data_IF_380399100172
#
_entry.id   IF_380399100172
#
_cell.length_a   1.000
_cell.length_b   1.000
_cell.length_c   1.000
_cell.angle_alpha   90.00
_cell.angle_beta   90.00
_cell.angle_gamma   90.00
#
_symmetry.space_group_name_H-M   'P 1'
#
loop_
_entity.id
_entity.type
_entity.pdbx_description
1 polymer ?
#
# COMPACT_ATOMS: atom_id res chain seq x y z
N UNK A 1 -46.94 19.58 3.12
CA UNK A 1 -46.81 18.23 4.61
C UNK A 1 -46.23 19.02 5.39
N UNK A 2 -46.94 17.93 6.58
CA UNK A 2 -45.81 18.27 8.14
C UNK A 2 -45.04 17.82 7.92
N UNK A 3 -43.31 18.56 8.33
CA UNK A 3 -41.84 17.77 8.17
C UNK A 3 -42.23 17.25 9.82
N UNK A 4 -41.83 15.60 9.74
CA UNK A 4 -42.12 14.84 10.50
C UNK A 4 -40.66 14.66 11.35
N UNK A 5 -40.11 14.76 10.94
CA UNK A 5 -38.02 14.50 11.57
C UNK A 5 -37.09 16.37 11.48
N UNK A 6 -36.56 16.14 12.06
CA UNK A 6 -35.41 18.03 12.44
C UNK A 6 -35.29 17.91 11.10
N UNK A 7 -34.53 17.55 10.36
CA UNK A 7 -33.65 17.50 9.35
C UNK A 7 -34.59 17.59 8.21
N UNK A 8 -35.86 17.50 7.86
CA UNK A 8 -36.97 18.20 7.12
C UNK A 8 -37.36 19.20 7.21
N UNK A 9 -37.48 20.07 8.57
CA UNK A 9 -37.67 21.53 9.44
C UNK A 9 -36.29 22.27 8.72
N UNK A 10 -35.08 21.76 8.48
CA UNK A 10 -34.32 22.86 8.55
C UNK A 10 -34.02 22.51 6.93
N UNK A 11 -34.49 21.52 5.89
CA UNK A 11 -34.40 21.40 4.87
C UNK A 11 -35.50 22.61 4.04
N UNK A 12 -36.58 22.91 4.78
CA UNK A 12 -38.02 23.33 4.41
C UNK A 12 -37.54 24.95 4.86
N UNK A 13 -36.98 25.69 5.74
CA UNK A 13 -36.35 26.59 6.14
C UNK A 13 -35.28 27.29 5.22
N UNK A 14 -34.76 26.54 4.80
CA UNK A 14 -33.39 26.52 3.61
C UNK A 14 -34.29 26.84 2.69
N UNK A 15 -35.22 26.09 2.10
CA UNK A 15 -36.03 26.33 0.91
C UNK A 15 -36.74 27.29 0.46
N UNK A 16 -37.64 27.88 1.83
CA UNK A 16 -38.12 29.17 1.92
C UNK A 16 -37.30 29.90 1.91
N UNK A 17 -36.03 30.52 2.76
CA UNK A 17 -35.01 31.19 2.67
C UNK A 17 -34.52 31.38 1.15
N UNK A 18 -34.35 30.30 0.15
CA UNK A 18 -34.12 30.42 -1.28
C UNK A 18 -34.93 30.82 -2.23
N UNK A 19 -36.47 30.64 -2.04
CA UNK A 19 -37.41 31.08 -2.59
C UNK A 19 -37.02 32.96 -1.99
N UNK A 20 -37.42 33.00 -1.28
CA UNK A 20 -37.40 34.82 -0.70
C UNK A 20 -35.89 35.18 -1.76
N UNK A 21 -34.71 34.69 -1.54
CA UNK A 21 -34.26 35.12 -2.62
C UNK A 21 -33.90 34.95 -3.86
N UNK A 22 -34.54 34.15 -4.53
CA UNK A 22 -35.18 33.87 -6.09
C UNK A 22 -35.98 35.36 -6.09
N UNK A 23 -36.75 35.92 -5.08
CA UNK A 23 -37.84 37.00 -5.63
C UNK A 23 -37.35 38.06 -5.84
N UNK A 24 -36.31 38.31 -3.97
CA UNK A 24 -35.50 39.57 -3.92
C UNK A 24 -34.52 39.86 -5.23
N UNK A 25 -33.92 38.75 -5.79
CA UNK A 25 -32.87 39.06 -6.82
C UNK A 25 -33.08 38.84 -8.21
N UNK A 26 -34.68 38.80 -8.40
CA UNK A 26 -34.96 38.53 -9.46
C UNK A 26 -34.47 37.04 -10.53
N UNK A 27 -33.99 35.86 -10.04
CA UNK A 27 -33.74 34.99 -10.33
C UNK A 27 -34.81 33.82 -11.30
N UNK A 28 -35.68 34.11 -11.23
CA UNK A 28 -36.85 33.53 -11.47
C UNK A 28 -36.12 31.87 -11.13
N UNK A 29 -35.75 31.21 -10.43
CA UNK A 29 -35.14 29.79 -10.59
C UNK A 29 -36.18 28.84 -10.26
N UNK A 30 -37.34 28.95 -9.67
CA UNK A 30 -38.91 28.28 -9.75
C UNK A 30 -38.99 28.19 -11.95
N UNK A 31 -38.56 28.94 -12.43
CA UNK A 31 -38.78 28.97 -13.73
C UNK A 31 -38.20 28.62 -14.79
N UNK A 32 -36.61 28.85 -14.62
CA UNK A 32 -35.89 28.11 -15.06
C UNK A 32 -34.59 27.83 -14.24
N UNK A 33 -34.64 26.14 -14.40
CA UNK A 33 -33.88 25.51 -12.85
C UNK A 33 -32.39 25.54 -13.62
N UNK A 34 -32.34 25.51 -15.03
CA UNK A 34 -30.94 25.82 -15.48
C UNK A 34 -29.91 26.52 -15.04
N UNK A 35 -30.65 27.81 -14.47
CA UNK A 35 -30.00 28.85 -13.65
C UNK A 35 -29.34 28.55 -12.39
N UNK A 36 -29.56 27.47 -11.59
CA UNK A 36 -28.98 27.13 -10.52
C UNK A 36 -27.60 26.87 -10.78
N UNK A 37 -27.25 26.57 -12.30
CA UNK A 37 -25.88 26.11 -12.66
C UNK A 37 -25.20 24.73 -11.57
N UNK A 38 -25.84 24.36 -11.25
CA UNK A 38 -25.23 23.14 -10.44
C UNK A 38 -24.81 22.21 -11.33
N UNK A 39 -23.31 22.18 -11.33
CA UNK A 39 -22.66 21.44 -11.98
C UNK A 39 -21.38 20.65 -11.13
N UNK A 40 -20.86 19.35 -11.30
CA UNK A 40 -19.56 19.15 -11.10
C UNK A 40 -18.56 19.56 -11.88
N UNK A 41 -17.07 19.61 -11.43
CA UNK A 41 -15.97 20.21 -11.90
C UNK A 41 -15.76 20.01 -13.15
N UNK A 42 -15.99 18.57 -13.40
CA UNK A 42 -15.75 18.42 -15.01
C UNK A 42 -16.80 18.69 -15.85
N UNK A 43 -18.22 18.68 -15.31
CA UNK A 43 -19.35 19.59 -16.39
C UNK A 43 -18.97 21.06 -16.26
N UNK A 44 -18.48 21.94 -15.33
CA UNK A 44 -18.60 23.08 -15.17
C UNK A 44 -17.01 23.03 -16.56
N UNK A 45 -16.02 22.55 -16.18
CA UNK A 45 -14.39 22.81 -17.22
C UNK A 45 -14.97 22.05 -18.65
N UNK A 46 -15.74 21.21 -18.74
CA UNK A 46 -16.11 21.14 -20.13
C UNK A 46 -16.98 21.75 -20.55
N UNK A 47 -17.59 23.09 -20.21
CA UNK A 47 -18.80 23.79 -20.75
C UNK A 47 -17.90 24.95 -20.88
N UNK A 48 -16.31 25.35 -20.00
CA UNK A 48 -15.66 26.25 -20.09
C UNK A 48 -14.38 26.32 -21.47
N UNK A 49 -14.12 24.97 -21.58
CA UNK A 49 -13.67 24.89 -22.75
C UNK A 49 -14.36 24.36 -24.49
N UNK A 50 -15.46 24.52 -23.93
CA UNK A 50 -16.46 24.52 -25.37
C UNK A 50 -16.51 26.27 -25.61
N UNK A 51 -16.67 26.83 -24.66
CA UNK A 51 -17.20 27.83 -24.96
C UNK A 51 -15.40 28.94 -25.32
N UNK A 52 -14.40 28.69 -24.97
CA UNK A 52 -12.86 29.04 -25.13
C UNK A 52 -12.16 28.52 -25.86
N UNK A 53 -12.30 27.80 -27.16
CA UNK A 53 -11.97 26.74 -27.81
C UNK A 53 -10.11 27.11 -28.41
N UNK A 54 -10.19 28.25 -28.74
CA UNK A 54 -9.20 29.24 -29.49
C UNK A 54 -8.24 29.59 -28.31
N UNK A 55 -8.66 30.21 -26.42
CA UNK A 55 -8.27 30.77 -25.76
C UNK A 55 -7.40 29.60 -25.18
N UNK A 56 -8.11 28.01 -25.09
CA UNK A 56 -7.38 27.03 -24.15
C UNK A 56 -6.80 26.53 -24.92
N UNK A 57 -6.26 26.74 -26.65
CA UNK A 57 -5.53 26.47 -27.00
C UNK A 57 -5.50 24.55 -27.39
N UNK A 58 -6.44 24.16 -27.13
CA UNK A 58 -7.42 22.92 -27.37
C UNK A 58 -7.29 22.54 -28.68
N UNK A 59 -7.90 23.37 -29.64
CA UNK A 59 -7.45 22.99 -30.51
C UNK A 59 -9.00 22.26 -31.29
N UNK A 60 -9.83 21.94 -30.53
CA UNK A 60 -11.34 20.80 -30.45
C UNK A 60 -11.74 20.87 -29.43
N UNK A 61 -12.76 19.75 -29.71
CA UNK A 61 -13.92 19.64 -27.81
C UNK A 61 -12.90 18.88 -27.14
N UNK A 62 -12.46 18.87 -26.08
CA UNK A 62 -11.92 17.93 -25.16
C UNK A 62 -12.91 17.01 -24.67
N UNK A 63 -13.13 15.55 -25.32
CA UNK A 63 -13.91 14.81 -24.48
C UNK A 63 -13.96 14.41 -23.03
N UNK A 64 -14.51 13.74 -22.53
CA UNK A 64 -13.96 13.44 -21.17
C UNK A 64 -13.87 11.91 -21.52
N UNK A 65 -12.86 11.48 -20.57
CA UNK A 65 -12.19 10.01 -20.66
C UNK A 65 -12.80 9.33 -19.32
N UNK A 66 -13.95 8.49 -19.57
CA UNK A 66 -14.14 7.77 -18.47
C UNK A 66 -12.98 6.88 -17.61
N UNK A 67 -11.69 6.69 -18.45
CA UNK A 67 -10.85 5.32 -18.15
C UNK A 67 -9.97 5.76 -18.57
N UNK A 68 -8.86 6.35 -17.94
CA UNK A 68 -7.22 6.83 -18.49
C UNK A 68 -6.39 5.90 -18.75
N UNK A 69 -6.32 4.70 -18.25
CA UNK A 69 -5.70 3.20 -18.23
C UNK A 69 -4.61 3.51 -19.69
N UNK A 70 -5.62 3.43 -20.67
CA UNK A 70 -4.49 3.30 -21.80
C UNK A 70 -3.41 4.98 -21.98
N UNK A 71 -3.94 5.40 -21.73
CA UNK A 71 -3.30 7.10 -21.82
C UNK A 71 -1.95 6.70 -20.60
N UNK A 72 -2.11 6.03 -19.46
CA UNK A 72 -0.91 5.68 -18.62
C UNK A 72 0.06 4.35 -19.16
N UNK A 73 -0.68 3.67 -19.77
CA UNK A 73 -0.14 2.39 -20.41
C UNK A 73 1.06 3.12 -21.30
N UNK A 74 0.51 4.38 -22.42
CA UNK A 74 0.70 4.56 -23.39
C UNK A 74 1.67 5.78 -22.57
N UNK A 75 2.20 6.83 -21.10
CA UNK A 75 2.76 7.14 -20.89
C UNK A 75 4.24 6.52 -20.65
N UNK A 76 3.91 5.27 -19.88
CA UNK A 76 5.01 4.42 -19.40
C UNK A 76 6.29 3.68 -20.54
N UNK A 77 5.53 3.20 -21.97
CA UNK A 77 6.02 2.99 -22.61
C UNK A 77 6.29 3.77 -23.41
N UNK A 78 6.21 5.28 -23.01
CA UNK A 78 6.91 6.58 -23.87
C UNK A 78 8.07 6.63 -22.91
N UNK A 79 8.08 6.28 -21.79
CA UNK A 79 9.16 6.81 -20.58
C UNK A 79 10.40 5.40 -20.81
N UNK A 80 9.37 4.22 -21.06
CA UNK A 80 10.76 3.27 -21.61
C UNK A 80 11.49 4.13 -22.84
N UNK A 81 10.87 4.11 -23.89
CA UNK A 81 11.51 4.78 -25.05
C UNK A 81 12.17 6.21 -25.17
N UNK A 82 12.29 6.77 -24.03
CA UNK A 82 12.80 7.91 -23.96
C UNK A 82 13.91 7.53 -23.03
N UNK A 83 13.80 6.57 -22.27
CA UNK A 83 15.36 5.79 -21.45
C UNK A 83 16.22 5.68 -22.08
N UNK A 84 17.40 6.39 -22.61
CA UNK A 84 18.67 6.11 -23.24
C UNK A 84 19.53 6.14 -22.23
N UNK A 85 21.14 5.96 -22.63
CA UNK A 85 22.06 5.88 -21.88
C UNK A 85 22.25 7.49 -21.27
N UNK A 86 22.05 8.29 -22.02
CA UNK A 86 22.41 9.82 -22.04
C UNK A 86 21.18 10.64 -20.94
N UNK A 87 19.86 9.85 -20.67
CA UNK A 87 18.89 10.63 -20.27
C UNK A 87 19.39 10.48 -18.20
N UNK A 88 19.06 11.51 -17.62
CA UNK A 88 19.25 10.99 -15.60
C UNK A 88 18.61 10.13 -15.08
N UNK A 89 17.83 9.67 -15.60
CA UNK A 89 16.50 8.87 -14.41
C UNK A 89 16.67 7.28 -15.57
N UNK A 90 17.85 7.21 -16.40
CA UNK A 90 18.41 6.07 -16.99
C UNK A 90 19.62 4.87 -15.97
N UNK A 91 19.80 4.81 -15.26
CA UNK A 91 20.50 4.45 -14.29
C UNK A 91 19.38 4.26 -13.39
N UNK A 92 18.77 4.67 -12.78
CA UNK A 92 17.95 4.27 -11.52
C UNK A 92 16.29 3.54 -12.43
N UNK A 93 16.17 3.38 -13.37
CA UNK A 93 15.50 2.77 -14.45
C UNK A 93 16.31 1.47 -14.57
N UNK A 94 17.66 1.47 -14.75
CA UNK A 94 18.26 0.08 -14.63
C UNK A 94 18.41 -0.69 -13.40
N UNK A 95 18.36 0.27 -12.07
CA UNK A 95 18.19 -0.28 -10.75
C UNK A 95 17.13 -1.11 -10.24
N UNK A 96 15.79 -0.41 -10.65
CA UNK A 96 14.82 -0.88 -11.10
C UNK A 96 14.40 -2.15 -11.45
N UNK A 97 14.46 -2.11 -13.05
CA UNK A 97 14.35 -3.36 -14.05
C UNK A 97 15.19 -4.59 -13.28
N UNK A 98 16.60 -4.40 -12.92
CA UNK A 98 17.71 -5.07 -12.46
C UNK A 98 16.68 -6.15 -10.96
N UNK A 99 15.87 -5.13 -9.95
CA UNK A 99 15.32 -5.18 -8.87
C UNK A 99 13.73 -6.54 -9.35
N UNK A 100 13.63 -6.24 -10.50
CA UNK A 100 12.15 -7.12 -10.92
C UNK A 100 12.74 -7.94 -11.88
N UNK A 101 13.82 -8.12 -11.84
CA UNK A 101 14.55 -9.41 -12.38
C UNK A 101 14.55 -9.41 -14.45
N UNK A 102 14.42 -8.17 -14.57
CA UNK A 102 14.03 -7.39 -16.11
C UNK A 102 12.60 -8.08 -16.46
N UNK A 103 11.66 -7.81 -15.43
CA UNK A 103 10.24 -8.44 -16.05
C UNK A 103 9.31 -6.89 -16.10
N UNK A 104 9.29 -6.73 -17.52
CA UNK A 104 8.87 -5.35 -17.84
C UNK A 104 7.77 -5.11 -17.71
N UNK A 105 6.48 -6.21 -18.32
CA UNK A 105 5.12 -6.28 -17.82
C UNK A 105 4.94 -6.27 -16.40
N UNK A 106 5.60 -6.56 -15.60
CA UNK A 106 5.16 -6.39 -14.02
C UNK A 106 5.59 -4.75 -13.67
N UNK A 107 6.99 -4.28 -14.32
CA UNK A 107 6.80 -3.27 -13.74
C UNK A 107 5.91 -2.13 -14.45
N UNK A 108 5.96 -2.20 -15.58
CA UNK A 108 4.72 -1.22 -16.27
C UNK A 108 3.43 -1.41 -15.70
N UNK A 109 2.95 -2.56 -15.20
CA UNK A 109 1.55 -3.05 -14.39
C UNK A 109 1.34 -1.42 -13.13
N UNK A 110 2.93 -2.22 -12.56
CA UNK A 110 2.76 -1.24 -11.35
C UNK A 110 3.14 0.40 -11.28
N UNK A 111 4.01 0.89 -12.67
CA UNK A 111 3.82 2.07 -13.05
C UNK A 111 2.61 2.92 -13.84
N UNK A 112 1.81 2.03 -14.08
CA UNK A 112 0.48 2.51 -14.56
C UNK A 112 -0.24 2.24 -13.12
N UNK A 113 -0.21 1.36 -12.65
CA UNK A 113 -1.22 1.58 -11.11
C UNK A 113 -0.69 2.64 -10.05
N UNK A 114 0.55 2.98 -10.21
CA UNK A 114 0.99 4.31 -9.48
C UNK A 114 0.45 5.34 -10.22
N UNK A 115 0.51 5.50 -11.75
CA UNK A 115 -0.05 6.93 -12.59
C UNK A 115 -1.44 7.02 -11.99
N UNK A 116 -2.08 5.89 -12.14
CA UNK A 116 -3.79 5.65 -11.83
C UNK A 116 -4.10 6.20 -10.11
N UNK A 117 -3.22 6.07 -9.23
CA UNK A 117 -3.23 6.40 -8.07
C UNK A 117 -2.26 8.49 -8.27
N UNK A 118 -1.49 9.11 -8.73
CA UNK A 118 -1.05 9.74 -8.72
C UNK A 118 -1.27 10.74 -8.12
N UNK A 119 -2.41 11.31 -7.54
CA UNK A 119 -2.88 12.35 -6.42
C UNK A 119 -2.68 12.06 -4.94
N UNK A 120 -2.36 10.58 -4.82
CA UNK A 120 -2.25 9.88 -3.23
C UNK A 120 -0.40 10.08 -2.91
N UNK A 121 0.32 9.96 -4.32
CA UNK A 121 1.55 9.89 -3.68
C UNK A 121 2.23 11.10 -4.11
N UNK A 122 1.60 11.91 -4.70
CA UNK A 122 1.85 13.20 -5.13
C UNK A 122 2.85 14.11 -4.44
N UNK A 123 1.77 14.24 -2.93
CA UNK A 123 2.55 15.02 -1.97
C UNK A 123 3.84 14.65 -1.55
N UNK A 124 4.48 13.17 -1.70
CA UNK A 124 5.58 12.74 -0.90
C UNK A 124 6.73 12.87 -2.19
N UNK A 125 6.17 12.48 -3.08
CA UNK A 125 7.30 12.32 -4.38
C UNK A 125 7.37 13.57 -4.79
N UNK A 126 8.20 14.82 -4.15
CA UNK A 126 8.45 16.09 -4.80
C UNK A 126 8.66 16.58 -6.00
N UNK A 127 7.95 16.30 -7.00
CA UNK A 127 8.56 15.76 -8.25
C UNK A 127 9.43 16.38 -9.41
N UNK A 128 9.81 17.59 -8.72
CA UNK A 128 11.04 17.94 -9.74
C UNK A 128 11.81 18.62 -9.12
N UNK A 129 11.80 18.96 -7.57
CA UNK A 129 12.19 19.77 -6.54
C UNK A 129 13.72 19.57 -5.58
N UNK A 130 12.92 18.70 -4.92
CA UNK A 130 13.96 17.65 -3.79
C UNK A 130 13.79 16.13 -4.41
N UNK A 131 14.84 15.56 -4.83
CA UNK A 131 14.66 13.77 -5.25
C UNK A 131 14.65 13.43 -3.97
N UNK A 132 16.64 13.75 -3.81
CA UNK A 132 16.93 13.24 -2.34
C UNK A 132 16.49 13.61 -0.75
N UNK A 133 15.42 14.74 -0.64
CA UNK A 133 14.54 14.99 0.21
C UNK A 133 13.36 13.91 0.43
N UNK A 134 12.60 13.50 -0.74
CA UNK A 134 11.59 12.53 -1.25
C UNK A 134 12.33 11.00 -1.16
N UNK A 135 13.44 10.98 -1.70
CA UNK A 135 14.36 9.35 -1.06
C UNK A 135 14.37 9.53 0.56
N UNK A 136 14.78 10.18 1.42
CA UNK A 136 15.08 10.46 2.45
C UNK A 136 13.97 10.05 3.44
N UNK A 137 12.62 10.97 3.04
CA UNK A 137 11.37 10.63 3.72
C UNK A 137 10.45 9.26 3.48
N UNK A 138 10.73 8.74 2.15
CA UNK A 138 10.22 7.48 1.76
C UNK A 138 10.81 6.09 2.77
N UNK A 139 12.44 6.06 2.82
CA UNK A 139 13.43 5.50 3.59
C UNK A 139 12.92 5.51 4.70
N UNK A 140 12.71 6.61 4.92
CA UNK A 140 12.57 6.98 6.65
C UNK A 140 11.25 6.10 6.97
N UNK A 141 10.10 6.70 6.22
CA UNK A 141 8.63 5.86 6.47
C UNK A 141 8.57 4.46 6.54
N UNK A 142 9.19 4.11 5.58
CA UNK A 142 9.28 2.52 5.71
C UNK A 142 10.00 2.13 6.56
N UNK A 143 10.89 2.66 7.23
CA UNK A 143 11.96 2.10 8.25
C UNK A 143 11.00 2.35 9.67
N UNK A 144 10.29 3.52 9.39
CA UNK A 144 9.43 3.26 10.60
C UNK A 144 8.23 2.50 10.91
N UNK A 145 7.68 2.43 9.53
CA UNK A 145 6.75 1.34 9.58
C UNK A 145 7.12 -0.16 10.04
N UNK A 146 8.24 -0.41 9.12
CA UNK A 146 8.68 -2.17 9.54
C UNK A 146 8.95 -2.23 10.97
N UNK A 147 9.77 -1.30 11.68
CA UNK A 147 10.12 -1.01 13.03
C UNK A 147 8.96 -0.94 13.71
N UNK A 148 7.93 -0.65 13.39
CA UNK A 148 6.42 -0.22 14.43
C UNK A 148 5.89 -1.95 14.47
N UNK A 149 5.84 -2.44 12.82
CA UNK A 149 5.32 -3.73 12.81
C UNK A 149 6.23 -5.02 13.26
N UNK A 150 7.58 -4.84 13.51
CA UNK A 150 8.32 -5.69 13.56
C UNK A 150 8.41 -5.47 15.83
N UNK A 151 8.26 -4.55 16.19
CA UNK A 151 7.86 -3.85 17.61
C UNK A 151 6.87 -4.49 18.14
N UNK A 152 5.52 -4.74 17.24
CA UNK A 152 4.44 -4.81 17.64
C UNK A 152 4.65 -7.11 17.36
N UNK A 153 4.83 -7.33 17.01
CA UNK A 153 5.50 -8.81 17.16
C UNK A 153 6.39 -9.46 17.74
N UNK A 154 7.29 -8.21 17.75
CA UNK A 154 8.23 -8.52 19.65
C UNK A 154 7.29 -8.97 20.50
N UNK A 155 6.50 -7.62 20.83
CA UNK A 155 5.63 -7.16 22.01
C UNK A 155 4.76 -8.75 22.04
N UNK A 156 4.19 -9.26 21.03
CA UNK A 156 3.27 -10.71 21.27
C UNK A 156 3.97 -11.86 21.54
N UNK A 157 5.61 -11.91 20.63
CA UNK A 157 6.09 -12.90 20.96
C UNK A 157 6.73 -13.11 22.07
N UNK A 158 6.60 -12.07 23.19
CA UNK A 158 7.36 -11.66 24.27
C UNK A 158 7.09 -12.96 25.43
N UNK A 159 6.52 -13.47 25.62
CA UNK A 159 6.31 -14.45 26.22
C UNK A 159 7.09 -16.03 25.90
N UNK A 160 7.24 -15.74 24.76
CA UNK A 160 7.60 -16.56 23.62
C UNK A 160 9.46 -17.01 23.27
N UNK A 161 9.83 -15.58 23.17
CA UNK A 161 11.06 -15.61 23.07
C UNK A 161 12.23 -16.59 23.40
N UNK A 162 12.21 -16.85 24.71
CA UNK A 162 13.06 -17.11 25.12
C UNK A 162 13.48 -18.94 24.90
N UNK A 163 11.99 -19.57 24.92
CA UNK A 163 11.89 -20.68 24.20
C UNK A 163 12.31 -21.02 22.89
N UNK A 164 11.24 -19.72 21.87
CA UNK A 164 11.94 -19.88 20.96
C UNK A 164 12.79 -19.94 20.40
N UNK A 165 13.80 -18.82 21.24
CA UNK A 165 15.25 -18.95 20.69
C UNK A 165 16.02 -20.26 21.27
N UNK A 166 15.30 -20.50 22.22
CA UNK A 166 16.43 -22.44 22.09
C UNK A 166 16.12 -22.87 21.43
N UNK A 167 14.73 -23.12 21.14
CA UNK A 167 14.41 -24.28 19.93
C UNK A 167 14.99 -23.84 18.62
N UNK A 168 14.82 -22.57 18.27
CA UNK A 168 15.37 -22.10 16.97
C UNK A 168 17.17 -22.39 16.80
N UNK A 169 17.85 -21.93 18.16
CA UNK A 169 19.27 -22.49 18.15
C UNK A 169 19.30 -24.18 17.92
N UNK A 170 18.68 -25.04 18.61
CA UNK A 170 18.82 -26.27 18.48
C UNK A 170 18.29 -26.74 17.15
N UNK A 171 17.38 -26.76 16.36
CA UNK A 171 17.07 -26.75 15.12
C UNK A 171 18.21 -26.09 14.43
N UNK A 172 18.35 -25.02 14.22
CA UNK A 172 19.85 -24.61 13.63
C UNK A 172 20.89 -25.69 13.75
N UNK A 173 21.57 -25.62 14.59
CA UNK A 173 22.51 -26.81 15.11
C UNK A 173 22.89 -27.86 14.37
N UNK A 174 21.04 -28.88 14.63
CA UNK A 174 20.87 -29.72 14.05
C UNK A 174 20.95 -29.42 12.64
N UNK A 175 20.53 -28.65 11.67
CA UNK A 175 20.73 -28.28 9.89
C UNK A 175 21.43 -27.80 9.50
N UNK A 176 22.49 -27.24 10.40
CA UNK A 176 23.58 -26.50 9.81
C UNK A 176 23.56 -25.28 9.50
N UNK A 177 22.59 -24.65 10.06
CA UNK A 177 21.94 -23.83 9.48
C UNK A 177 22.53 -22.64 10.48
N UNK A 178 23.06 -20.88 10.28
CA UNK A 178 23.26 -20.22 10.90
C UNK A 178 23.10 -20.05 12.46
N UNK A 179 23.55 -20.55 13.40
CA UNK A 179 23.14 -20.20 15.14
C UNK A 179 22.49 -19.19 15.61
N UNK A 180 21.45 -18.78 15.51
CA UNK A 180 20.99 -17.24 16.15
C UNK A 180 21.42 -16.96 17.53
N UNK A 181 22.75 -15.68 17.55
CA UNK A 181 23.35 -15.08 18.49
C UNK A 181 21.79 -14.82 19.78
N UNK A 182 20.92 -14.05 19.59
CA UNK A 182 20.02 -13.40 20.06
C UNK A 182 18.65 -13.40 19.53
N UNK A 183 17.53 -13.33 20.38
CA UNK A 183 16.29 -13.25 19.65
C UNK A 183 16.09 -11.75 18.61
N UNK A 184 15.58 -11.69 17.34
CA UNK A 184 15.83 -10.44 16.49
C UNK A 184 15.26 -9.52 17.11
N UNK A 185 15.60 -8.38 16.94
CA UNK A 185 15.22 -6.51 17.30
C UNK A 185 14.20 -6.64 16.34
N UNK A 186 14.05 -5.01 16.09
CA UNK A 186 13.05 -3.81 15.65
C UNK A 186 13.36 -3.28 14.24
N UNK A 187 14.58 -3.46 14.31
CA UNK A 187 15.84 -2.96 13.25
C UNK A 187 15.43 -2.89 11.68
N UNK A 188 15.61 -2.74 10.50
CA UNK A 188 15.13 -2.98 9.29
C UNK A 188 16.53 -4.29 8.82
N UNK A 189 18.00 -4.35 9.92
CA UNK A 189 18.51 -5.15 9.63
C UNK A 189 18.55 -6.56 9.99
N UNK A 190 17.51 -6.54 10.95
CA UNK A 190 16.91 -7.69 11.86
C UNK A 190 15.78 -8.99 10.63
N UNK A 191 15.84 -8.27 9.66
CA UNK A 191 15.18 -9.04 8.58
C UNK A 191 15.43 -10.07 8.22
N UNK A 192 16.33 -10.20 8.13
CA UNK A 192 16.61 -11.54 7.51
C UNK A 192 16.54 -12.75 8.49
N UNK A 193 16.79 -12.40 9.82
CA UNK A 193 16.63 -13.38 10.93
C UNK A 193 15.49 -13.49 11.16
N UNK A 194 14.50 -12.50 11.31
CA UNK A 194 12.88 -12.54 11.15
C UNK A 194 12.47 -13.53 9.80
N UNK A 195 13.66 -13.20 8.61
CA UNK A 195 13.18 -14.24 7.40
C UNK A 195 13.17 -15.94 7.73
N UNK A 196 14.39 -16.00 8.62
CA UNK A 196 14.59 -17.26 9.10
C UNK A 196 14.06 -18.18 10.16
N UNK A 197 13.55 -16.93 11.06
CA UNK A 197 12.34 -17.57 12.03
C UNK A 197 10.98 -17.98 11.40
N UNK A 198 10.98 -17.11 10.50
CA UNK A 198 9.58 -17.68 9.42
C UNK A 198 9.43 -18.75 8.77
N UNK A 199 10.53 -19.03 8.41
CA UNK A 199 11.21 -20.13 7.72
C UNK A 199 10.60 -21.55 8.23
N UNK A 200 11.48 -21.14 9.49
CA UNK A 200 11.11 -22.28 10.85
C UNK A 200 9.37 -22.60 11.31
N UNK A 201 8.72 -21.37 11.85
CA UNK A 201 7.93 -21.86 12.28
C UNK A 201 6.34 -21.69 11.00
N UNK A 202 6.73 -21.62 9.66
CA UNK A 202 5.47 -21.60 8.70
C UNK A 202 5.89 -22.14 7.40
N UNK A 203 4.75 -22.75 6.57
CA UNK A 203 5.02 -23.33 5.70
C UNK A 203 5.69 -22.15 4.65
N UNK A 204 5.70 -22.52 3.35
CA UNK A 204 6.16 -21.76 2.19
C UNK A 204 4.59 -20.98 1.78
N UNK A 205 3.58 -21.75 1.66
CA UNK A 205 2.08 -20.59 1.64
C UNK A 205 1.42 -20.14 2.87
N UNK A 206 2.53 -19.82 4.02
CA UNK A 206 2.24 -18.42 5.07
C UNK A 206 1.39 -19.34 5.95
N UNK A 207 0.96 -20.76 5.86
CA UNK A 207 0.57 -21.70 7.07
C UNK A 207 0.90 -22.15 7.91
N UNK A 208 0.51 -22.61 9.53
CA UNK A 208 1.45 -23.17 10.74
C UNK A 208 1.99 -24.40 9.90
N UNK A 209 3.03 -24.94 10.71
CA UNK A 209 4.06 -25.92 10.07
C UNK A 209 2.91 -27.27 10.97
N UNK A 210 2.40 -28.56 10.46
CA UNK A 210 1.90 -29.40 11.32
C UNK A 210 2.47 -30.53 11.41
N UNK A 211 3.74 -30.61 10.51
CA UNK A 211 5.27 -31.86 10.57
C UNK A 211 6.15 -31.33 10.85
N UNK A 212 6.92 -31.77 12.00
CA UNK A 212 8.57 -31.64 12.41
C UNK A 212 8.92 -32.49 11.84
N UNK A 213 10.00 -32.38 11.04
CA UNK A 213 10.93 -33.35 10.48
C UNK A 213 12.61 -32.93 10.66
N UNK A 214 13.35 -33.45 10.44
CA UNK A 214 14.58 -33.85 10.52
C UNK A 214 15.33 -32.65 9.33
N UNK A 215 14.64 -32.27 8.42
CA UNK A 215 14.51 -31.32 7.63
C UNK A 215 14.58 -29.65 8.02
N UNK A 216 13.84 -29.93 8.96
CA UNK A 216 14.10 -28.13 9.43
C UNK A 216 14.78 -28.25 11.23
N UNK A 217 15.65 -29.05 11.19
CA UNK A 217 16.65 -29.31 12.43
C UNK A 217 16.30 -30.57 13.86
N UNK A 218 15.17 -30.94 13.38
CA UNK A 218 14.04 -32.03 14.85
C UNK A 218 14.69 -33.30 14.01
N UNK A 219 15.98 -33.97 14.94
CA UNK A 219 16.08 -35.35 14.74
C UNK A 219 14.87 -36.30 14.59
N UNK A 220 15.01 -37.78 14.80
CA UNK A 220 13.99 -38.29 15.24
C UNK A 220 14.92 -39.46 15.87
N UNK A 221 14.11 -39.56 17.21
CA UNK A 221 14.75 -40.13 18.42
C UNK A 221 13.98 -40.13 19.29
N UNK A 222 14.39 -41.38 20.64
CA UNK A 222 14.13 -41.01 21.88
C UNK A 222 14.79 -40.31 23.13
N UNK A 223 14.53 -39.51 23.91
CA UNK A 223 14.75 -39.02 24.94
C UNK A 223 14.78 -37.52 24.20
N UNK A 224 15.45 -36.72 24.45
CA UNK A 224 15.52 -35.31 24.34
C UNK A 224 15.27 -34.93 22.80
N UNK A 225 15.54 -36.10 21.93
CA UNK A 225 15.30 -35.35 20.39
C UNK A 225 13.74 -35.82 20.34
N UNK A 226 13.46 -36.39 20.75
CA UNK A 226 11.32 -36.65 21.10
C UNK A 226 11.13 -35.60 21.90
N UNK A 227 11.65 -35.24 23.33
CA UNK A 227 10.92 -33.79 24.08
C UNK A 227 11.44 -32.49 23.47
N UNK A 228 12.14 -32.22 22.68
CA UNK A 228 12.31 -31.03 21.60
C UNK A 228 11.38 -30.80 20.75
N UNK A 229 10.67 -31.87 20.00
CA UNK A 229 9.83 -32.19 19.11
C UNK A 229 8.84 -31.51 19.30
N UNK A 230 8.40 -32.36 20.61
CA UNK A 230 6.62 -32.17 21.36
C UNK A 230 7.11 -30.78 21.86
N UNK A 231 7.86 -30.01 22.51
CA UNK A 231 8.30 -28.40 22.73
C UNK A 231 7.70 -27.67 21.69
N UNK A 232 8.72 -28.07 20.46
CA UNK A 232 7.95 -27.42 19.20
C UNK A 232 7.14 -27.34 19.03
N UNK A 233 6.04 -28.62 18.82
CA UNK A 233 4.89 -28.42 18.06
C UNK A 233 3.68 -28.20 19.61
N UNK A 234 3.90 -27.75 20.59
CA UNK A 234 3.16 -27.47 21.57
C UNK A 234 3.39 -25.85 21.84
N UNK A 235 4.21 -25.69 20.96
CA UNK A 235 4.52 -24.11 21.21
C UNK A 235 4.01 -23.02 19.53
N UNK A 236 3.67 -24.43 18.73
CA UNK A 236 3.78 -24.15 17.48
C UNK A 236 1.83 -23.75 17.41
N UNK A 237 1.49 -24.66 18.19
CA UNK A 237 -0.02 -24.70 18.70
C UNK A 237 -0.19 -23.54 19.63
N UNK A 238 0.52 -23.10 20.35
CA UNK A 238 0.10 -22.04 21.29
C UNK A 238 0.07 -20.67 20.21
N UNK A 239 0.83 -20.26 19.48
CA UNK A 239 1.17 -19.19 18.32
C UNK A 239 0.20 -19.30 17.59
N UNK A 240 0.02 -20.43 17.22
CA UNK A 240 -0.99 -20.34 16.28
C UNK A 240 -2.95 -20.32 16.82
N UNK A 241 -2.79 -19.71 18.07
CA UNK A 241 -4.27 -19.09 18.71
C UNK A 241 -4.16 -17.97 18.90
N UNK A 242 -2.42 -17.23 18.83
CA UNK A 242 -2.36 -15.52 19.05
C UNK A 242 -3.12 -15.09 17.69
N UNK A 243 -4.05 -14.23 18.22
CA UNK A 243 -5.04 -12.99 17.42
C UNK A 243 -3.56 -12.09 16.54
N UNK A 244 -3.79 -12.31 15.36
CA UNK A 244 -2.57 -11.14 14.56
C UNK A 244 -1.39 -11.39 14.18
N UNK A 245 -1.42 -12.93 14.45
CA UNK A 245 -0.34 -13.65 14.12
C UNK A 245 -0.39 -14.56 12.65
N UNK A 246 -1.52 -14.02 11.86
CA UNK A 246 -2.32 -15.07 11.12
C UNK A 246 -2.04 -14.32 9.24
#
# INVERSE_FOLDING_TARGET
AACENPHQQVTRELARAALAADERNNWQLERDISRFNIKTIDSFCGALTRQMPVLSEFGGQAALLDDANQLYAEAVADLFRQLDEGHPAAADMAALMLHFDNNWERLQDLLVQMLARREQWRPYVGLHHAPDESEAYLVATVTALVAAELAALCERLGPYQGELLDLWRYAANNSGAPVPADFPGTGPGDIAAWRSLRELLLTQDGGWRKRVTTTIGFPAGKGEAQARKDQFKALLEELAQLDGLD
#
